data_IF_654881695672
#
_entry.id   IF_654881695672
#
_cell.length_a   1.000
_cell.length_b   1.000
_cell.length_c   1.000
_cell.angle_alpha   90.00
_cell.angle_beta   90.00
_cell.angle_gamma   90.00
#
_symmetry.space_group_name_H-M   'P 1'
#
loop_
_entity.id
_entity.type
_entity.pdbx_description
1 polymer ?
#
# COMPACT_ATOMS: atom_id res chain seq x y z
N UNK A 1 -4.35 -37.51 5.97
CA UNK A 1 -4.48 -36.07 5.50
C UNK A 1 -3.98 -34.97 5.56
N UNK A 2 -3.37 -35.04 3.93
CA UNK A 2 -3.10 -33.57 3.57
C UNK A 2 -3.87 -32.56 3.51
N UNK A 3 -2.57 -31.65 4.38
CA UNK A 3 -3.32 -30.20 4.18
C UNK A 3 -2.02 -29.79 4.03
N UNK A 4 -1.16 -29.15 2.91
CA UNK A 4 -0.13 -28.22 2.26
C UNK A 4 -0.97 -26.58 2.64
N UNK A 5 -0.39 -26.12 3.73
CA UNK A 5 -0.53 -24.84 3.76
C UNK A 5 0.17 -23.99 3.33
N UNK A 6 0.27 -23.42 1.94
CA UNK A 6 0.90 -22.64 1.23
C UNK A 6 0.66 -21.14 1.72
N UNK A 7 2.00 -20.47 2.06
CA UNK A 7 1.97 -18.89 2.20
C UNK A 7 0.97 -18.17 3.69
N UNK A 8 2.31 -18.76 4.56
CA UNK A 8 1.90 -17.20 5.54
C UNK A 8 2.36 -16.09 5.29
N UNK A 9 1.90 -15.05 3.85
CA UNK A 9 1.89 -14.21 3.69
C UNK A 9 0.99 -13.14 4.51
N UNK A 10 1.50 -12.58 5.64
CA UNK A 10 0.08 -11.56 6.35
C UNK A 10 -0.85 -11.46 5.55
N UNK A 11 -2.20 -11.24 5.95
CA UNK A 11 -3.07 -11.09 5.39
C UNK A 11 -3.35 -9.48 5.80
N UNK A 12 -3.36 -8.45 4.96
CA UNK A 12 -3.75 -6.95 5.22
C UNK A 12 -4.71 -6.65 6.12
N UNK A 13 -4.65 -5.79 7.22
CA UNK A 13 -6.07 -5.70 8.34
C UNK A 13 -6.91 -4.52 7.11
N UNK A 14 -6.59 -4.69 6.26
CA UNK A 14 -7.17 -4.01 4.63
C UNK A 14 -8.50 -5.16 4.35
N UNK A 15 -7.98 -6.55 4.46
CA UNK A 15 -8.66 -7.38 3.50
C UNK A 15 -10.25 -7.86 4.83
N UNK A 16 -9.92 -7.64 6.28
CA UNK A 16 -10.84 -8.10 6.90
C UNK A 16 -12.28 -6.97 7.25
N UNK A 17 -12.12 -5.93 6.26
CA UNK A 17 -13.45 -4.81 6.41
C UNK A 17 -13.01 -4.24 5.40
N UNK A 18 -13.14 -4.41 4.01
CA UNK A 18 -12.71 -3.24 3.03
C UNK A 18 -13.54 -2.16 2.76
N UNK A 19 -14.63 -1.86 3.32
CA UNK A 19 -15.07 -0.52 3.27
C UNK A 19 -15.21 0.07 3.97
N UNK A 20 -14.16 -0.02 5.02
CA UNK A 20 -13.74 0.86 5.70
C UNK A 20 -12.16 1.63 5.95
N UNK A 21 -11.70 1.47 4.54
CA UNK A 21 -10.71 1.61 3.83
C UNK A 21 -10.54 2.38 2.79
N UNK A 22 -11.99 2.47 1.81
CA UNK A 22 -12.31 3.01 0.74
C UNK A 22 -12.96 4.59 0.46
N UNK A 23 -13.79 4.51 2.09
CA UNK A 23 -14.53 5.84 2.32
C UNK A 23 -14.18 7.25 2.66
N UNK A 24 -12.91 6.41 3.94
CA UNK A 24 -13.10 8.11 4.85
C UNK A 24 -11.64 7.03 5.46
N UNK A 25 -10.75 8.41 4.99
CA UNK A 25 -9.12 8.14 5.44
C UNK A 25 -9.23 8.37 6.90
N UNK A 26 -9.90 8.20 7.72
CA UNK A 26 -9.69 8.43 9.41
C UNK A 26 -8.67 8.17 9.92
N UNK A 27 -8.07 9.25 10.96
CA UNK A 27 -6.84 8.71 11.66
C UNK A 27 -7.06 7.01 12.65
N UNK A 28 -8.50 7.02 12.84
CA UNK A 28 -8.26 5.19 13.33
C UNK A 28 -8.16 4.29 12.34
N UNK A 29 -8.26 4.21 11.23
CA UNK A 29 -7.79 3.59 10.19
C UNK A 29 -6.63 3.48 9.59
N UNK A 30 -6.39 5.03 9.66
CA UNK A 30 -4.45 5.16 9.70
C UNK A 30 -3.79 4.08 11.07
N UNK A 31 -4.27 4.44 12.11
CA UNK A 31 -3.67 3.92 13.41
C UNK A 31 -4.29 2.35 13.03
N UNK A 32 -4.99 1.64 12.68
CA UNK A 32 -4.96 0.08 12.38
C UNK A 32 -4.06 -0.36 11.45
N UNK A 33 -3.76 0.53 10.13
CA UNK A 33 -2.83 0.44 8.68
C UNK A 33 -1.46 0.48 9.82
N UNK A 34 -1.03 1.00 10.48
CA UNK A 34 -0.04 1.57 10.97
C UNK A 34 0.32 -0.05 12.04
N UNK A 35 -0.43 -0.55 12.61
CA UNK A 35 -0.01 -1.64 13.51
C UNK A 35 0.03 -3.37 12.58
N UNK A 36 -0.35 -2.63 11.47
CA UNK A 36 -0.15 -4.63 10.66
C UNK A 36 1.34 -4.74 10.21
N UNK A 37 1.60 -6.27 10.61
CA UNK A 37 2.51 -6.40 9.76
C UNK A 37 3.44 -6.53 8.83
N UNK A 38 2.67 -6.40 7.58
CA UNK A 38 2.42 -6.38 6.33
C UNK A 38 2.85 -4.31 6.22
N UNK A 39 2.76 -3.37 7.08
CA UNK A 39 2.94 -2.40 6.69
C UNK A 39 3.87 -2.07 5.95
N UNK A 40 4.66 -2.15 5.73
CA UNK A 40 6.55 -2.03 4.75
C UNK A 40 6.73 -2.39 3.11
N UNK A 41 6.04 -3.93 3.49
CA UNK A 41 5.62 -4.35 2.14
C UNK A 41 4.62 -3.64 1.47
N UNK A 42 3.29 -3.50 2.01
CA UNK A 42 1.93 -3.01 1.58
C UNK A 42 2.82 -1.10 1.30
N UNK A 43 3.97 -0.61 1.58
CA UNK A 43 4.73 0.64 1.08
C UNK A 43 4.65 0.10 -0.09
N UNK A 44 5.38 -0.69 -0.17
CA UNK A 44 6.38 -0.90 -1.39
C UNK A 44 5.56 -1.12 -2.41
N UNK A 45 4.83 -1.98 -2.40
CA UNK A 45 3.67 -2.68 -3.74
C UNK A 45 2.62 -1.66 -3.76
N UNK A 46 2.58 -0.34 -2.83
CA UNK A 46 1.64 1.03 -3.15
C UNK A 46 2.69 1.82 -4.22
N UNK A 47 3.60 1.63 -3.81
CA UNK A 47 4.56 2.81 -4.58
C UNK A 47 4.55 2.20 -5.66
N UNK A 48 4.93 0.96 -6.20
CA UNK A 48 5.33 0.04 -7.76
C UNK A 48 4.18 -0.04 -8.43
N UNK A 49 2.52 -0.27 -7.50
CA UNK A 49 1.15 -0.24 -8.32
C UNK A 49 1.31 1.24 -8.96
N UNK A 50 0.90 0.89 -10.21
CA UNK A 50 0.30 2.92 -10.78
C UNK A 50 -0.95 3.07 -9.92
N UNK A 51 -2.15 2.19 -9.83
CA UNK A 51 -3.08 2.24 -9.46
C UNK A 51 -3.32 2.17 -7.72
N UNK A 52 -2.68 2.23 -7.57
CA UNK A 52 -2.35 2.80 -6.06
C UNK A 52 -3.14 4.06 -5.54
N UNK A 53 -4.34 3.81 -5.00
CA UNK A 53 -5.60 4.74 -4.28
C UNK A 53 -5.94 4.53 -3.02
N UNK A 54 -6.04 5.53 -1.76
CA UNK A 54 -6.91 5.33 -0.77
C UNK A 54 -5.45 5.03 0.29
N UNK A 55 -5.87 4.47 1.32
CA UNK A 55 -4.52 4.57 2.11
C UNK A 55 -4.06 2.87 2.19
N UNK A 56 -2.64 3.20 2.15
CA UNK A 56 -1.44 2.44 2.18
C UNK A 56 -0.53 2.54 3.13
N UNK A 57 -0.16 1.71 3.91
CA UNK A 57 0.93 1.23 4.96
C UNK A 57 0.49 2.48 5.90
N UNK A 58 -0.53 3.54 6.23
CA UNK A 58 -0.55 4.54 7.25
C UNK A 58 -0.99 5.58 6.53
N UNK A 59 -0.82 6.00 5.00
CA UNK A 59 -0.66 7.11 3.95
C UNK A 59 -1.85 7.18 3.39
N UNK A 60 -2.18 8.11 3.08
CA UNK A 60 -3.50 8.66 1.97
C UNK A 60 -2.83 8.78 0.50
N UNK A 61 -3.31 7.60 -0.40
CA UNK A 61 -2.82 8.31 -1.49
C UNK A 61 -4.22 8.85 -2.36
N UNK A 62 -4.26 10.18 -2.88
CA UNK A 62 -4.92 10.31 -3.94
C UNK A 62 -5.30 9.93 -5.22
N UNK A 63 -5.70 9.94 -6.26
CA UNK A 63 -6.47 9.55 -7.30
C UNK A 63 -5.39 10.68 -8.36
N UNK A 64 -4.83 11.75 -8.23
CA UNK A 64 -3.90 12.44 -8.76
C UNK A 64 -3.18 13.48 -7.98
N UNK A 65 -2.17 14.23 -8.59
CA UNK A 65 -2.24 15.70 -8.27
C UNK A 65 -0.48 15.62 -7.45
N UNK A 66 -0.29 16.73 -7.07
CA UNK A 66 0.69 16.67 -5.83
C UNK A 66 0.80 15.90 -4.99
N UNK A 67 -0.35 16.16 -4.41
CA UNK A 67 -0.62 15.11 -3.47
C UNK A 67 -0.43 13.61 -3.25
N UNK A 68 -0.54 13.34 -4.45
CA UNK A 68 -0.47 11.53 -4.94
C UNK A 68 0.97 11.58 -4.71
N UNK A 69 2.50 12.48 -5.66
CA UNK A 69 3.64 12.60 -5.62
C UNK A 69 4.11 12.42 -4.38
N UNK A 70 3.66 13.22 -3.46
CA UNK A 70 4.01 13.08 -1.98
C UNK A 70 3.79 11.75 -1.41
N UNK A 71 2.24 11.39 -1.09
CA UNK A 71 2.45 10.18 -0.73
C UNK A 71 3.39 9.09 -1.01
N UNK A 72 3.48 9.05 -2.90
CA UNK A 72 4.28 8.24 -2.73
C UNK A 72 5.76 7.65 -2.57
N UNK A 73 6.43 9.27 -2.85
CA UNK A 73 7.53 9.39 -1.93
C UNK A 73 7.48 8.79 -0.10
N UNK A 74 6.56 9.37 0.31
CA UNK A 74 6.78 8.81 1.53
C UNK A 74 6.79 7.12 1.55
N UNK A 75 5.74 6.59 1.18
CA UNK A 75 5.90 5.41 0.59
C UNK A 75 7.12 4.46 0.63
N UNK A 76 7.69 4.74 -0.61
CA UNK A 76 8.81 4.70 -1.22
C UNK A 76 10.00 4.59 -0.20
N UNK A 77 10.15 6.09 0.88
CA UNK A 77 11.17 6.17 2.26
C UNK A 77 10.69 5.29 3.10
N UNK A 78 9.59 5.19 3.41
CA UNK A 78 8.69 4.18 4.36
C UNK A 78 9.68 2.42 4.00
N UNK A 79 9.44 2.47 3.04
CA UNK A 79 9.95 1.01 2.83
C UNK A 79 11.28 0.67 2.57
N UNK A 80 11.81 1.48 2.15
CA UNK A 80 13.36 1.66 1.99
C UNK A 80 14.11 1.67 3.55
N UNK A 81 13.57 2.26 4.16
CA UNK A 81 14.00 2.86 5.68
C UNK A 81 13.62 1.09 6.60
N UNK A 82 12.77 0.73 6.19
CA UNK A 82 12.31 -0.35 6.89
C UNK A 82 13.05 -2.23 5.77
N UNK A 83 13.94 -2.13 4.79
CA UNK A 83 14.34 -3.42 4.26
C UNK A 83 13.45 -3.75 3.26
N UNK A 84 12.84 -2.62 2.88
CA UNK A 84 11.66 -3.36 1.66
C UNK A 84 12.22 -2.47 0.54
N UNK A 85 13.60 -2.80 -0.31
CA UNK A 85 13.78 -1.90 -1.21
C UNK A 85 12.56 -1.75 -2.60
N UNK A 86 12.02 -0.57 -2.90
CA UNK A 86 11.36 -0.53 -3.80
C UNK A 86 11.99 -0.63 -5.58
N UNK A 87 11.46 -1.13 -6.38
CA UNK A 87 11.80 -0.79 -7.76
C UNK A 87 11.21 0.79 -7.86
N UNK A 88 12.13 0.85 -8.82
CA UNK A 88 11.96 2.54 -9.36
C UNK A 88 10.90 2.59 -10.53
N UNK A 89 9.16 2.39 -10.71
CA UNK A 89 8.62 2.21 -11.54
C UNK A 89 9.13 2.65 -12.52
N UNK A 90 9.08 2.15 -13.74
CA UNK A 90 9.11 2.57 -15.18
C UNK A 90 7.71 2.77 -15.58
N UNK A 91 7.25 4.12 -15.54
CA UNK A 91 5.52 4.05 -15.65
C UNK A 91 6.10 4.01 -17.47
N UNK A 92 6.15 3.21 -18.11
CA UNK A 92 5.86 2.59 -19.56
C UNK A 92 4.49 3.40 -19.26
N UNK A 93 4.42 4.90 -19.90
CA UNK A 93 2.60 5.12 -20.57
C UNK A 93 1.67 4.19 -21.42
N UNK A 94 1.09 3.15 -21.03
CA UNK A 94 0.07 2.35 -21.52
C UNK A 94 -0.50 3.45 -22.06
N UNK A 95 -0.44 4.39 -23.05
CA UNK A 95 -1.00 4.92 -23.98
C UNK A 95 -2.83 3.88 -24.15
N UNK A 96 -3.56 4.01 -23.28
CA UNK A 96 -4.63 2.92 -23.72
C UNK A 96 -5.27 3.84 -25.47
N UNK A 97 -4.97 2.87 -26.62
CA UNK A 97 -5.70 2.98 -27.58
C UNK A 97 -7.32 2.14 -27.43
#
# INVERSE_FOLDING_TARGET
>A
MNTTSWDETPIGACTREPERWTTTADEEAKAICRSCPRRWLCAREAYESPRAEGLWAGIYVPEGGRGRTFALRQLKSLAEQNGFPVRERRVYYAETA
#
